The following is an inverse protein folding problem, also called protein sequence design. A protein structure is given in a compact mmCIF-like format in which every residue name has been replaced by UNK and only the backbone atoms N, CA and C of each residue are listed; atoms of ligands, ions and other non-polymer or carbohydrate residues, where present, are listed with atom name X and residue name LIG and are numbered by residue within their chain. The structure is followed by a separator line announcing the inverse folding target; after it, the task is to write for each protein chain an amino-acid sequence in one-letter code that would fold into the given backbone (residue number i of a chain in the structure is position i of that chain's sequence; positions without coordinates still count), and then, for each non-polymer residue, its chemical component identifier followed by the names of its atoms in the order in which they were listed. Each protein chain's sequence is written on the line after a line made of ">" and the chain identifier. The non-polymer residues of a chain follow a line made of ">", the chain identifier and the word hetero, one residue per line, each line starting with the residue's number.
data_IF_240565336648
#
_entry.id   IF_240565336648
#
_cell.length_a   1.000
_cell.length_b   1.000
_cell.length_c   1.000
_cell.angle_alpha   90.00
_cell.angle_beta   90.00
_cell.angle_gamma   90.00
#
_symmetry.space_group_name_H-M   'P 1'
#
loop_
_entity.id
_entity.type
_entity.pdbx_description
1 polymer ?
#
# COMPACT_ATOMS: atom_id res chain seq x y z
N UNK A 1 -34.50 34.00 -35.10
CA UNK A 1 -33.89 33.48 -34.55
C UNK A 1 -33.49 33.40 -33.15
N UNK A 2 -33.72 31.79 -33.07
CA UNK A 2 -33.87 31.08 -31.78
C UNK A 2 -33.54 29.43 -32.10
N UNK A 3 -33.18 28.69 -32.71
CA UNK A 3 -32.87 27.45 -33.51
C UNK A 3 -31.13 26.95 -33.04
N UNK A 4 -29.97 27.85 -32.39
CA UNK A 4 -28.80 27.34 -32.54
C UNK A 4 -27.82 27.37 -30.73
N UNK A 5 -29.39 27.08 -30.32
CA UNK A 5 -28.43 27.03 -28.66
C UNK A 5 -28.94 25.56 -27.82
N UNK A 6 -29.29 24.61 -29.00
CA UNK A 6 -29.73 23.41 -28.67
C UNK A 6 -28.64 22.61 -29.17
N UNK A 7 -27.98 23.02 -30.26
CA UNK A 7 -26.90 21.98 -30.95
C UNK A 7 -24.88 22.18 -30.41
N UNK A 8 -25.18 23.10 -28.97
CA UNK A 8 -24.13 23.07 -28.79
C UNK A 8 -23.57 21.88 -27.58
N UNK A 9 -24.14 21.68 -26.98
CA UNK A 9 -24.41 20.83 -25.44
C UNK A 9 -23.88 19.24 -26.05
N UNK A 10 -24.70 19.20 -27.27
CA UNK A 10 -24.16 17.24 -27.64
C UNK A 10 -22.90 17.21 -28.33
N UNK A 11 -22.34 18.08 -28.30
CA UNK A 11 -20.99 18.14 -28.75
C UNK A 11 -20.03 17.84 -27.84
N UNK A 12 -20.12 18.40 -26.23
CA UNK A 12 -19.06 18.58 -25.39
C UNK A 12 -18.77 17.11 -24.85
N UNK A 13 -18.65 15.84 -25.49
CA UNK A 13 -17.72 15.11 -24.64
C UNK A 13 -16.85 15.59 -24.40
N UNK A 14 -16.19 16.04 -22.84
CA UNK A 14 -15.39 16.57 -22.56
C UNK A 14 -14.10 15.09 -22.73
N UNK A 15 -12.53 15.56 -23.79
CA UNK A 15 -11.85 14.19 -24.03
C UNK A 15 -10.89 13.99 -22.80
N UNK A 16 -11.72 13.93 -21.56
CA UNK A 16 -11.03 13.47 -20.32
C UNK A 16 -11.99 11.70 -20.28
N UNK A 17 -10.33 10.76 -19.48
CA UNK A 17 -10.24 9.83 -19.26
C UNK A 17 -11.37 9.36 -18.79
N UNK A 18 -12.56 8.42 -19.28
CA UNK A 18 -13.37 7.93 -18.65
C UNK A 18 -13.27 7.24 -17.11
N UNK A 19 -14.25 7.65 -15.92
CA UNK A 19 -13.83 7.82 -14.34
C UNK A 19 -12.96 5.95 -14.60
N UNK A 20 -14.08 4.81 -15.44
CA UNK A 20 -13.71 3.97 -15.01
C UNK A 20 -12.43 3.85 -15.68
N UNK A 21 -11.73 4.02 -16.49
CA UNK A 21 -10.64 3.62 -17.08
C UNK A 21 -9.20 4.31 -15.71
N UNK A 22 -9.47 4.94 -15.49
CA UNK A 22 -8.56 5.83 -14.31
C UNK A 22 -9.11 4.81 -13.02
N UNK A 23 -10.04 4.89 -12.78
CA UNK A 23 -10.23 3.73 -11.76
C UNK A 23 -9.69 2.44 -11.75
N UNK A 24 -10.03 1.62 -12.89
CA UNK A 24 -8.67 0.44 -13.24
C UNK A 24 -7.74 0.64 -13.15
N UNK A 25 -6.74 1.74 -13.30
CA UNK A 25 -5.34 2.20 -13.50
C UNK A 25 -5.26 2.35 -12.42
N UNK A 26 -5.68 3.33 -11.15
CA UNK A 26 -5.17 3.56 -9.88
C UNK A 26 -5.51 1.83 -9.11
N UNK A 27 -6.56 1.04 -9.50
CA UNK A 27 -6.37 -0.09 -8.62
C UNK A 27 -5.36 -0.56 -9.18
N UNK A 28 -4.98 -1.37 -10.35
CA UNK A 28 -3.80 -1.87 -11.03
C UNK A 28 -2.39 -1.56 -10.19
N UNK A 29 -2.19 -0.05 -10.42
CA UNK A 29 -1.03 0.44 -9.52
C UNK A 29 -1.28 0.34 -7.98
N UNK A 30 -2.02 0.73 -7.40
CA UNK A 30 -2.45 0.07 -6.00
C UNK A 30 -1.66 -1.49 -6.13
N UNK A 31 -2.11 -2.59 -6.10
CA UNK A 31 -2.16 -3.94 -6.40
C UNK A 31 -0.61 -3.87 -6.60
N UNK A 32 0.19 -3.51 -7.78
CA UNK A 32 1.73 -3.99 -7.79
C UNK A 32 2.36 -3.17 -6.63
N UNK A 33 1.93 -2.28 -5.78
CA UNK A 33 2.34 -1.39 -4.78
C UNK A 33 2.38 -2.33 -3.63
N UNK A 34 1.13 -2.32 -3.71
CA UNK A 34 0.91 -3.57 -2.16
C UNK A 34 1.30 -4.93 -2.82
N UNK A 35 1.95 -5.42 -3.85
CA UNK A 35 2.45 -6.83 -4.02
C UNK A 35 3.93 -6.67 -3.87
N UNK A 36 4.50 -5.89 -4.41
CA UNK A 36 6.13 -5.41 -3.98
C UNK A 36 6.25 -4.82 -2.46
N UNK A 37 5.26 -3.97 -1.69
CA UNK A 37 5.35 -4.55 -0.19
C UNK A 37 5.41 -5.70 0.27
N UNK A 38 4.78 -6.48 0.00
CA UNK A 38 4.26 -7.72 0.24
C UNK A 38 5.97 -8.71 0.15
N UNK A 39 6.30 -8.73 -1.16
CA UNK A 39 7.76 -9.10 -1.54
C UNK A 39 8.30 -8.70 -0.46
N UNK A 40 8.45 -7.59 0.03
CA UNK A 40 9.62 -7.32 0.50
C UNK A 40 9.34 -7.52 1.95
N UNK A 41 8.28 -7.75 2.72
CA UNK A 41 7.99 -8.38 3.83
C UNK A 41 8.40 -9.61 3.82
N UNK A 42 7.87 -10.25 3.35
CA UNK A 42 8.00 -11.61 3.22
C UNK A 42 9.95 -11.67 3.41
N UNK A 43 10.43 -11.17 2.03
CA UNK A 43 12.01 -10.89 2.04
C UNK A 43 12.68 -10.54 3.22
N UNK A 44 12.32 -9.70 4.45
CA UNK A 44 12.83 -9.34 4.87
C UNK A 44 12.75 -10.51 6.56
N UNK A 45 11.41 -11.04 6.52
CA UNK A 45 11.07 -12.45 7.74
C UNK A 45 12.50 -13.55 6.90
N UNK A 46 12.53 -13.89 6.19
CA UNK A 46 13.32 -14.93 5.56
C UNK A 46 14.46 -14.35 6.21
N UNK A 47 15.26 -13.15 5.68
CA UNK A 47 16.10 -13.00 5.90
C UNK A 47 16.86 -12.33 7.03
N UNK A 48 15.85 -12.01 8.29
CA UNK A 48 16.61 -11.98 9.11
C UNK A 48 15.77 -13.44 10.23
N UNK A 49 15.49 -14.17 9.48
CA UNK A 49 16.01 -15.51 10.42
C UNK A 49 17.05 -15.89 9.87
N UNK A 50 17.37 -16.37 8.71
CA UNK A 50 19.02 -16.20 7.73
C UNK A 50 20.03 -15.73 8.87
N UNK A 51 19.45 -14.55 9.21
CA UNK A 51 20.50 -13.64 9.86
C UNK A 51 20.61 -14.68 11.05
N UNK A 52 19.65 -14.64 11.96
CA UNK A 52 19.59 -14.79 13.45
C UNK A 52 20.09 -16.50 13.37
N UNK A 53 20.03 -17.20 12.45
CA UNK A 53 20.95 -18.47 12.10
C UNK A 53 22.20 -18.50 12.80
N UNK A 54 23.11 -17.36 12.01
CA UNK A 54 24.37 -16.93 12.39
C UNK A 54 24.79 -16.46 13.50
N UNK A 55 23.93 -16.01 14.06
CA UNK A 55 24.11 -13.81 14.77
C UNK A 55 23.32 -14.03 16.16
N UNK A 56 22.65 -14.60 16.17
CA UNK A 56 21.80 -15.48 17.46
C UNK A 56 22.31 -16.31 19.12
N UNK A 57 21.96 -15.91 19.78
CA UNK A 57 22.30 -16.83 20.91
C UNK A 57 20.80 -17.53 21.04
N UNK A 58 19.88 -16.75 20.57
CA UNK A 58 18.28 -17.15 20.80
C UNK A 58 17.89 -17.84 19.24
N UNK A 59 16.74 -18.61 19.50
CA UNK A 59 16.19 -19.04 18.56
C UNK A 59 15.61 -18.41 17.22
N UNK A 60 16.03 -18.65 15.92
CA UNK A 60 15.97 -17.65 14.72
C UNK A 60 14.58 -17.39 14.34
N UNK A 61 13.44 -18.22 15.03
CA UNK A 61 12.38 -18.24 14.70
C UNK A 61 11.41 -16.97 15.55
N UNK A 62 12.05 -17.11 16.80
CA UNK A 62 11.32 -15.67 17.63
C UNK A 62 11.54 -14.17 16.53
N UNK A 63 12.71 -14.04 16.34
CA UNK A 63 13.24 -13.00 15.33
C UNK A 63 12.33 -12.84 13.73
N UNK A 64 12.29 -14.12 13.32
CA UNK A 64 11.40 -13.98 12.56
C UNK A 64 9.69 -13.69 12.44
N UNK A 65 9.26 -13.82 13.75
CA UNK A 65 8.33 -13.84 14.44
C UNK A 65 7.83 -12.32 14.68
N UNK A 66 8.85 -11.49 15.22
CA UNK A 66 8.92 -9.86 15.65
C UNK A 66 8.82 -9.03 14.83
N UNK A 67 9.96 -9.56 13.37
CA UNK A 67 9.56 -9.16 12.15
C UNK A 67 7.82 -9.07 11.34
N UNK A 68 7.78 -10.31 11.63
CA UNK A 68 6.28 -10.65 10.54
C UNK A 68 4.82 -9.49 11.71
N UNK A 69 5.40 -9.39 12.90
CA UNK A 69 4.54 -8.62 13.55
C UNK A 69 4.89 -7.09 13.62
N UNK A 70 6.15 -6.63 13.37
CA UNK A 70 6.28 -5.45 13.21
C UNK A 70 5.52 -4.64 12.49
N UNK A 71 4.72 -4.69 11.71
CA UNK A 71 3.90 -3.93 11.18
C UNK A 71 2.26 -4.06 12.39
N UNK A 72 2.02 -4.38 13.11
CA UNK A 72 1.21 -4.46 14.34
C UNK A 72 1.93 -3.67 15.56
N UNK A 73 3.24 -4.22 16.20
CA UNK A 73 3.85 -3.66 16.76
C UNK A 73 4.15 -2.08 16.49
N UNK A 74 4.43 -1.63 15.79
CA UNK A 74 4.68 -0.16 15.60
C UNK A 74 3.09 0.48 15.33
N UNK A 75 1.95 -0.19 15.37
CA UNK A 75 0.86 0.34 15.26
C UNK A 75 0.06 0.50 16.89
N UNK A 76 0.91 -0.48 17.63
CA UNK A 76 0.90 -0.62 18.98
C UNK A 76 1.29 0.39 19.40
N UNK A 77 3.08 0.63 19.08
CA UNK A 77 3.96 2.12 19.95
C UNK A 77 3.11 2.99 19.88
N UNK A 78 2.72 3.27 18.77
CA UNK A 78 2.14 4.34 18.27
C UNK A 78 0.29 5.11 19.00
N UNK A 79 -0.33 3.78 19.59
CA UNK A 79 -1.48 3.99 20.49
C UNK A 79 -1.39 4.19 21.20
N UNK A 80 -0.07 3.28 21.95
CA UNK A 80 -0.22 3.47 23.41
C UNK A 80 1.23 4.48 23.77
N UNK A 81 1.76 4.87 22.75
CA UNK A 81 3.27 5.69 23.46
C UNK A 81 3.33 7.41 22.74
N UNK A 82 2.84 7.25 20.98
CA UNK A 82 2.73 7.82 19.76
C UNK A 82 1.79 8.79 20.26
N UNK A 83 0.77 8.80 20.21
CA UNK A 83 -0.56 9.37 20.46
C UNK A 83 -0.90 10.64 20.77
N UNK A 84 -0.59 10.24 22.51
CA UNK A 84 -0.56 11.53 23.01
C UNK A 84 0.93 12.21 23.42
N UNK A 85 2.07 12.36 22.41
CA UNK A 85 3.32 12.83 22.77
C UNK A 85 3.23 14.33 22.37
N UNK A 86 2.31 14.62 21.78
CA UNK A 86 2.05 16.34 20.90
C UNK A 86 0.95 17.06 21.41
#
# INVERSE_FOLDING_TARGET
>A
MRIRKHLSEGVLISGGMSPLLLQGAAAGIALLISLVFLVVHLAMIVWTYSDAESRSDHPPVLWALVVFFAPILGLLLYLIIGRNSY
#
